data_IF_899423575483
#
_entry.id   IF_899423575483
#
_cell.length_a   1.000
_cell.length_b   1.000
_cell.length_c   1.000
_cell.angle_alpha   90.00
_cell.angle_beta   90.00
_cell.angle_gamma   90.00
#
_symmetry.space_group_name_H-M   'P 1'
#
loop_
_entity.id
_entity.type
_entity.pdbx_description
1 polymer ?
#
# COMPACT_ATOMS: atom_id res chain seq x y z
N UNK A 1 6.58 -8.10 1.91
CA UNK A 1 7.39 -7.41 3.54
C UNK A 1 6.47 -6.10 2.95
N UNK A 2 6.64 -5.25 2.37
CA UNK A 2 5.45 -3.69 1.89
C UNK A 2 4.70 -3.40 2.64
N UNK A 3 3.69 -4.56 2.12
CA UNK A 3 2.34 -4.04 2.89
C UNK A 3 1.57 -5.13 4.29
N UNK A 4 2.58 -5.73 4.50
CA UNK A 4 3.02 -5.75 6.46
C UNK A 4 3.59 -4.49 7.13
N UNK A 5 3.88 -3.94 6.59
CA UNK A 5 4.34 -2.83 7.20
C UNK A 5 3.56 -1.83 6.74
N UNK A 6 2.99 -0.90 6.23
CA UNK A 6 2.36 -0.11 5.41
C UNK A 6 0.58 -0.08 5.99
N UNK A 7 0.23 -2.10 5.76
CA UNK A 7 -1.30 -1.98 5.91
C UNK A 7 -1.88 -2.41 6.87
N UNK A 8 -0.66 -3.62 7.64
CA UNK A 8 -0.81 -3.87 8.90
C UNK A 8 -0.28 -3.21 9.94
N UNK A 9 0.70 -2.99 9.81
CA UNK A 9 1.67 -1.95 11.16
C UNK A 9 0.98 -0.62 11.02
N UNK A 10 1.29 0.32 9.96
CA UNK A 10 1.36 1.74 10.32
C UNK A 10 0.07 2.23 9.91
N UNK A 11 -0.41 1.65 9.22
CA UNK A 11 -1.85 2.10 9.15
C UNK A 11 -2.75 2.52 10.89
N UNK A 12 -2.37 0.96 11.41
CA UNK A 12 -2.79 0.90 12.64
C UNK A 12 -2.10 1.48 13.82
N UNK A 13 -0.70 1.40 13.43
CA UNK A 13 -0.08 2.22 14.74
C UNK A 13 -0.13 3.84 14.89
N UNK A 14 -1.04 4.37 13.69
CA UNK A 14 -0.68 5.63 13.50
C UNK A 14 -2.03 6.05 14.11
N UNK A 15 -3.05 5.05 14.35
CA UNK A 15 -4.16 5.67 15.28
C UNK A 15 -4.21 5.12 16.79
N UNK A 16 -3.33 4.56 17.11
CA UNK A 16 -2.52 4.04 18.34
C UNK A 16 -1.52 3.31 18.42
N UNK A 17 -0.98 3.48 19.18
CA UNK A 17 0.96 2.70 19.25
C UNK A 17 0.32 1.51 19.72
N UNK A 18 -0.41 0.76 20.45
CA UNK A 18 -1.00 -0.63 20.86
C UNK A 18 -2.00 -0.66 19.90
N UNK A 19 -1.06 -0.78 18.64
CA UNK A 19 -1.44 -1.42 16.77
C UNK A 19 -2.50 -2.51 16.92
N UNK A 20 -1.87 -3.30 17.56
CA UNK A 20 -2.26 -4.74 17.86
C UNK A 20 -3.74 -4.97 18.31
N UNK A 21 -4.04 -3.99 19.19
CA UNK A 21 -5.32 -3.41 19.73
C UNK A 21 -6.55 -3.40 18.36
N UNK A 22 -5.75 -2.54 17.52
CA UNK A 22 -6.72 -1.92 16.58
C UNK A 22 -6.85 -3.32 15.43
N UNK A 23 -8.30 -3.39 15.08
CA UNK A 23 -8.63 -4.47 13.72
C UNK A 23 -7.95 -3.88 12.89
N UNK A 24 -7.71 -5.06 11.96
CA UNK A 24 -7.23 -4.55 10.75
C UNK A 24 -8.50 -3.95 10.04
N UNK A 25 -8.61 -2.90 8.74
CA UNK A 25 -9.18 -2.34 8.70
C UNK A 25 -9.79 -1.16 9.39
N UNK A 26 -9.30 -1.28 10.15
CA UNK A 26 -9.94 0.53 10.80
C UNK A 26 -9.68 1.62 10.32
N UNK A 27 -10.85 2.61 10.31
CA UNK A 27 -9.90 4.21 9.36
C UNK A 27 -10.05 5.22 10.17
N UNK A 28 -8.78 5.81 10.04
CA UNK A 28 -8.58 7.37 10.41
C UNK A 28 -8.38 7.69 9.56
N UNK A 29 -8.85 9.04 9.08
CA UNK A 29 -8.47 10.04 8.21
C UNK A 29 -7.11 10.68 8.33
N UNK A 30 -6.40 10.46 9.71
CA UNK A 30 -4.89 10.80 9.83
C UNK A 30 -4.14 9.91 9.60
N UNK A 31 -4.13 8.66 9.91
CA UNK A 31 -3.27 7.44 9.57
C UNK A 31 -4.13 7.36 8.11
N UNK A 32 -4.84 6.74 7.14
CA UNK A 32 -4.81 7.44 5.60
C UNK A 32 -4.23 8.36 5.00
N UNK A 33 -4.24 9.35 5.74
CA UNK A 33 -3.44 10.49 4.72
C UNK A 33 -1.71 10.47 5.10
N UNK A 34 -1.48 10.10 6.05
CA UNK A 34 -0.14 10.59 6.54
C UNK A 34 0.79 8.74 6.07
N UNK A 35 0.01 7.70 5.91
CA UNK A 35 0.41 6.46 5.43
C UNK A 35 0.20 6.50 3.62
N UNK A 36 -0.41 7.19 3.51
CA UNK A 36 -0.18 8.09 1.94
C UNK A 36 0.39 7.98 1.29
N UNK A 37 1.10 9.45 1.70
CA UNK A 37 2.00 10.18 1.61
C UNK A 37 3.26 9.87 1.76
N UNK A 38 3.46 9.03 2.44
CA UNK A 38 4.68 8.32 3.62
C UNK A 38 5.23 7.43 2.59
N UNK A 39 3.93 6.70 1.98
CA UNK A 39 4.47 5.74 0.94
C UNK A 39 4.72 5.92 -0.21
N UNK A 40 4.21 7.19 -0.38
CA UNK A 40 4.89 8.02 -1.87
C UNK A 40 5.76 8.52 -1.92
N UNK A 41 6.26 8.85 -0.82
CA UNK A 41 7.49 9.61 -0.83
C UNK A 41 8.72 8.58 -0.94
N UNK A 42 8.35 7.29 -0.89
CA UNK A 42 9.44 6.34 -0.86
C UNK A 42 9.35 5.33 -1.96
N UNK A 43 8.30 6.12 -3.12
CA UNK A 43 8.29 5.49 -4.66
C UNK A 43 9.42 7.25 -5.08
N UNK A 44 9.99 6.81 -6.93
CA UNK A 44 10.79 7.41 -7.26
C UNK A 44 9.42 8.08 -8.33
N UNK A 45 8.64 7.47 -8.54
CA UNK A 45 7.19 8.42 -9.05
C UNK A 45 6.45 8.25 -7.79
N UNK A 46 6.72 9.44 -7.07
CA UNK A 46 5.89 9.82 -5.87
C UNK A 46 4.34 9.79 -6.02
N UNK A 47 3.88 10.66 -7.49
CA UNK A 47 2.43 10.73 -7.40
C UNK A 47 1.25 9.28 -7.41
N UNK A 48 2.38 7.87 -8.77
CA UNK A 48 1.97 6.86 -8.77
C UNK A 48 2.26 5.92 -7.11
N UNK A 49 3.38 6.21 -6.54
CA UNK A 49 3.19 5.63 -5.39
C UNK A 49 1.76 5.87 -4.29
N UNK A 50 1.80 7.24 -4.25
CA UNK A 50 0.56 7.80 -3.64
C UNK A 50 -0.47 7.47 -3.92
N UNK A 51 -0.92 7.40 -5.34
CA UNK A 51 -2.24 6.40 -5.95
C UNK A 51 -2.50 4.76 -5.70
N UNK A 52 -1.11 4.40 -5.77
CA UNK A 52 -1.14 2.79 -5.08
C UNK A 52 -1.42 2.70 -3.62
N UNK A 53 -1.05 3.45 -3.40
CA UNK A 53 -1.42 3.61 -1.10
C UNK A 53 -2.49 3.95 -1.40
N UNK A 54 -3.31 4.57 -1.51
CA UNK A 54 -4.93 4.63 -1.74
C UNK A 54 -5.53 3.93 -2.44
N UNK A 55 -4.90 3.23 -3.45
CA UNK A 55 -5.84 2.03 -3.67
C UNK A 55 -6.06 0.60 -2.86
N UNK A 56 -4.57 0.68 -2.87
CA UNK A 56 -4.36 -0.61 -0.91
C UNK A 56 -4.77 -0.70 -0.20
N UNK A 57 -4.92 0.72 0.77
CA UNK A 57 -5.50 1.02 1.59
C UNK A 57 -7.00 1.10 1.39
N UNK A 58 -7.58 1.39 0.02
CA UNK A 58 -9.24 0.95 0.18
C UNK A 58 -9.58 -0.14 0.19
N UNK A 59 -8.52 -1.04 -0.55
CA UNK A 59 -8.85 -3.02 -0.47
C UNK A 59 -9.02 -3.01 0.67
N UNK A 60 -7.39 -2.94 1.85
CA UNK A 60 -7.57 -3.07 3.12
C UNK A 60 -8.90 -2.82 4.12
N UNK A 61 -9.19 -1.48 4.05
CA UNK A 61 -10.66 -1.27 4.36
C UNK A 61 -12.19 -2.05 4.31
N UNK A 62 -11.97 -2.49 2.86
CA UNK A 62 -13.31 -3.22 2.62
C UNK A 62 -13.72 -4.23 2.78
N UNK A 63 -12.09 -4.83 2.52
CA UNK A 63 -12.02 -6.37 2.58
C UNK A 63 -11.53 -6.70 4.06
N UNK A 64 -10.83 -5.62 4.82
CA UNK A 64 -10.53 -6.43 6.41
C UNK A 64 -9.19 -7.70 6.10
N UNK A 65 -8.53 -7.94 4.95
CA UNK A 65 -7.56 -8.72 5.01
C UNK A 65 -6.43 -7.87 4.01
N UNK A 66 -5.42 -8.45 4.80
CA UNK A 66 -3.91 -7.93 4.52
C UNK A 66 -3.50 -8.46 3.63
N UNK A 67 -4.09 -10.39 3.20
CA UNK A 67 -3.53 -11.29 2.16
C UNK A 67 -3.87 -10.91 0.78
N UNK A 68 -5.34 -10.27 1.17
CA UNK A 68 -6.01 -9.97 -0.57
C UNK A 68 -5.18 -8.17 -0.96
N UNK A 69 -4.76 -7.17 -0.39
CA UNK A 69 -4.04 -6.16 -0.37
C UNK A 69 -2.44 -7.34 -1.10
N UNK A 70 -2.03 -7.89 -0.21
CA UNK A 70 -0.59 -8.58 -0.80
C UNK A 70 -0.60 -9.08 -1.95
N UNK A 71 -1.81 -10.13 -2.40
CA UNK A 71 -2.24 -10.29 -3.70
C UNK A 71 -2.24 -9.26 -4.43
N UNK A 72 -3.32 -8.54 -4.44
CA UNK A 72 -3.40 -7.33 -5.17
C UNK A 72 -2.24 -6.97 -6.04
N UNK A 73 -1.24 -6.28 -4.74
CA UNK A 73 -0.25 -5.96 -5.35
C UNK A 73 0.93 -6.25 -5.75
N UNK A 74 0.96 -8.23 -5.81
CA UNK A 74 1.76 -9.06 -6.31
C UNK A 74 1.30 -8.93 -7.41
N UNK A 75 -0.42 -8.87 -8.15
CA UNK A 75 -0.57 -8.65 -9.51
C UNK A 75 -0.28 -7.95 -10.54
N UNK A 76 -0.49 -7.05 -9.50
CA UNK A 76 0.15 -5.40 -10.49
C UNK A 76 1.41 -5.25 -10.68
N UNK A 77 2.28 -5.73 -9.44
CA UNK A 77 4.06 -5.70 -9.96
C UNK A 77 4.09 -6.74 -11.10
N UNK A 78 3.30 -7.79 -11.20
CA UNK A 78 4.05 -8.91 -12.34
C UNK A 78 3.59 -7.77 -13.29
N UNK A 79 2.34 -7.72 -13.74
CA UNK A 79 1.76 -6.30 -14.34
C UNK A 79 2.41 -5.58 -15.07
N UNK A 80 3.69 -4.86 -14.10
CA UNK A 80 4.63 -4.00 -14.46
C UNK A 80 5.73 -4.23 -15.04
N UNK A 81 5.80 -5.63 -14.33
CA UNK A 81 7.48 -6.48 -14.73
C UNK A 81 7.40 -7.18 -15.78
N UNK A 82 5.79 -7.79 -16.79
CA UNK A 82 5.95 -7.99 -17.94
C UNK A 82 5.64 -6.59 -19.24
N UNK A 83 4.97 -5.65 -18.40
CA UNK A 83 5.12 -3.82 -19.10
C UNK A 83 6.82 -3.84 -19.63
N UNK A 84 7.47 -3.90 -18.36
CA UNK A 84 8.73 -3.45 -18.68
C UNK A 84 9.72 -4.43 -19.58
N UNK A 85 9.47 -5.47 -19.47
CA UNK A 85 9.97 -6.72 -19.50
C UNK A 85 9.44 -6.82 -21.64
N UNK A 86 8.51 -6.42 -22.06
CA UNK A 86 7.84 -6.10 -22.83
C UNK A 86 8.68 -5.07 -23.75
N UNK A 87 8.80 -3.69 -23.53
CA UNK A 87 8.84 -2.56 -23.78
C UNK A 87 10.17 -2.01 -23.91
N UNK A 88 10.93 -2.85 -22.53
CA UNK A 88 12.75 -2.67 -22.42
C UNK A 88 12.72 -0.94 -21.83
N UNK A 89 10.83 -0.63 -20.68
CA UNK A 89 11.17 0.77 -20.41
C UNK A 89 11.37 0.59 -18.88
N UNK A 90 13.11 0.11 -18.33
CA UNK A 90 13.38 -0.39 -17.06
C UNK A 90 13.20 0.83 -16.41
N UNK A 91 13.30 2.55 -16.91
CA UNK A 91 12.42 3.50 -15.49
C UNK A 91 11.48 3.54 -14.93
N UNK A 92 10.83 2.46 -15.34
CA UNK A 92 9.40 2.14 -14.34
C UNK A 92 9.43 0.66 -13.60
N UNK A 93 10.79 0.55 -13.34
CA UNK A 93 11.59 -0.88 -12.58
C UNK A 93 12.31 -0.36 -11.58
#
# INVERSE_FOLDING_TARGET
MEEIFWRSFLLRYLVDTDFESIPIGSFTWSSFIISTVLFGLEHHFFVAGMIAGVIYSLIVYKTRSIVQCVLAHAITNLALACYVLYTGKWYFW
#
